data_IF_764892305137
#
_entry.id   IF_764892305137
#
_cell.length_a   1.000
_cell.length_b   1.000
_cell.length_c   1.000
_cell.angle_alpha   90.00
_cell.angle_beta   90.00
_cell.angle_gamma   90.00
#
_symmetry.space_group_name_H-M   'P 1'
#
loop_
_entity.id
_entity.type
_entity.pdbx_description
1 polymer ?
#
# COMPACT_ATOMS: atom_id res chain seq x y z
N UNK A 1 -12.26 1.06 10.71
CA UNK A 1 -11.16 0.35 11.17
C UNK A 1 -11.57 -0.55 11.86
N UNK A 2 -10.44 -2.25 12.01
CA UNK A 2 -11.09 -2.83 12.68
C UNK A 2 -10.03 -2.58 13.96
N UNK A 3 -10.78 -3.00 14.85
CA UNK A 3 -10.01 -2.79 16.43
C UNK A 3 -8.29 -3.05 15.93
N UNK A 4 -7.94 -4.34 15.54
CA UNK A 4 -7.15 -4.92 15.67
C UNK A 4 -5.92 -3.81 14.44
N UNK A 5 -6.35 -3.81 13.52
CA UNK A 5 -5.45 -2.68 12.62
C UNK A 5 -5.22 -1.57 13.51
N UNK A 6 -6.19 -0.86 14.02
CA UNK A 6 -5.80 0.46 15.14
C UNK A 6 -5.02 0.15 15.92
N UNK A 7 -4.91 -0.53 16.72
CA UNK A 7 -4.15 -1.55 17.77
C UNK A 7 -2.24 -1.59 17.30
N UNK A 8 -2.42 -1.96 15.69
CA UNK A 8 -1.09 -2.47 15.24
C UNK A 8 -0.16 -0.50 15.07
N UNK A 9 -1.32 0.45 14.21
CA UNK A 9 -1.37 1.24 14.12
C UNK A 9 -1.11 2.66 14.93
N UNK A 10 -1.30 2.56 16.15
CA UNK A 10 -1.03 3.24 17.23
C UNK A 10 0.61 2.96 18.06
N UNK A 11 1.13 1.80 17.95
CA UNK A 11 2.40 1.51 17.66
C UNK A 11 3.21 1.87 16.42
N UNK A 12 3.28 2.34 15.46
CA UNK A 12 3.62 3.10 14.28
C UNK A 12 4.08 4.78 14.32
N UNK A 13 5.32 4.54 13.93
CA UNK A 13 5.62 6.02 14.50
C UNK A 13 4.46 6.90 13.68
N UNK A 14 5.19 8.23 13.83
CA UNK A 14 3.75 9.17 13.45
C UNK A 14 4.33 9.32 11.44
N UNK A 15 5.93 9.42 11.38
CA UNK A 15 5.61 9.57 9.90
C UNK A 15 5.48 8.36 8.89
N UNK A 16 6.00 7.13 9.49
CA UNK A 16 5.03 5.52 8.99
C UNK A 16 3.75 5.87 8.75
N UNK A 17 2.89 6.25 10.12
CA UNK A 17 1.71 6.43 10.13
C UNK A 17 1.04 7.24 9.18
N UNK A 18 1.55 8.68 9.01
CA UNK A 18 1.33 9.56 7.72
C UNK A 18 1.07 9.00 6.46
N UNK A 19 2.61 7.94 5.98
CA UNK A 19 2.24 7.41 4.92
C UNK A 19 1.29 6.28 4.66
N UNK A 20 0.75 5.92 5.80
CA UNK A 20 -0.25 4.84 6.00
C UNK A 20 -1.42 5.34 5.29
N UNK A 21 -1.47 6.48 6.28
CA UNK A 21 -3.38 7.06 5.79
C UNK A 21 -3.24 7.78 4.91
N UNK A 22 -2.11 8.29 4.02
CA UNK A 22 -2.04 8.60 2.60
C UNK A 22 -2.70 7.17 1.54
N UNK A 23 -1.70 6.65 2.01
CA UNK A 23 -2.13 5.40 1.22
C UNK A 23 -4.06 5.03 1.13
N UNK A 24 -4.06 4.79 2.99
CA UNK A 24 -5.69 4.28 3.08
C UNK A 24 -6.31 5.34 2.30
N UNK A 25 -5.95 6.81 2.55
CA UNK A 25 -7.24 7.75 1.82
C UNK A 25 -7.41 7.68 0.59
N UNK A 26 -5.83 7.05 -0.20
CA UNK A 26 -6.04 7.00 -1.58
C UNK A 26 -6.83 5.72 -2.06
N UNK A 27 -6.63 4.64 -1.59
CA UNK A 27 -7.37 3.23 -1.77
C UNK A 27 -9.37 3.80 -1.55
N UNK A 28 -9.63 4.25 -0.94
CA UNK A 28 -10.94 4.50 -0.34
C UNK A 28 -11.48 5.86 -1.42
N UNK A 29 -10.18 6.46 -1.87
CA UNK A 29 -10.72 7.13 -3.04
C UNK A 29 -11.34 6.37 -4.33
N UNK A 30 -10.76 5.66 -4.61
CA UNK A 30 -11.29 4.34 -5.73
C UNK A 30 -11.96 3.42 -5.42
N UNK A 31 -11.80 3.04 -4.19
CA UNK A 31 -12.83 2.07 -3.47
C UNK A 31 -13.12 2.41 -2.18
N UNK A 32 -14.16 3.16 -2.43
CA UNK A 32 -14.83 3.38 -1.02
C UNK A 32 -15.17 2.43 -0.09
N UNK A 33 -15.49 1.17 -0.49
CA UNK A 33 -15.90 0.17 0.13
C UNK A 33 -14.89 -0.81 0.48
N UNK A 34 -13.69 -0.39 0.49
CA UNK A 34 -12.63 -1.50 0.89
C UNK A 34 -12.28 -1.32 2.29
N UNK A 35 -12.39 -2.65 2.74
CA UNK A 35 -12.08 -3.13 4.13
C UNK A 35 -10.07 -2.80 4.69
N UNK A 36 -10.13 -2.98 6.09
CA UNK A 36 -8.94 -3.13 6.23
C UNK A 36 -8.73 -3.55 7.39
N UNK A 37 -7.97 -4.81 7.34
CA UNK A 37 -8.43 -6.10 8.29
C UNK A 37 -6.97 -6.37 8.69
N UNK A 38 -6.76 -7.09 9.51
CA UNK A 38 -5.03 -7.26 9.92
C UNK A 38 -5.02 -9.14 9.37
N UNK A 39 -3.87 -9.04 8.41
CA UNK A 39 -3.65 -10.28 7.91
C UNK A 39 -1.91 -10.80 8.06
N UNK A 40 -1.24 -11.79 8.07
CA UNK A 40 -0.63 -11.58 8.57
C UNK A 40 0.32 -10.52 8.89
N UNK A 41 0.16 -10.46 10.34
CA UNK A 41 0.30 -9.60 11.24
C UNK A 41 0.48 -8.33 10.81
N UNK A 42 -0.41 -8.05 9.78
CA UNK A 42 -0.72 -6.69 9.08
C UNK A 42 -1.63 -5.96 8.52
N UNK A 43 -2.02 -4.84 8.14
CA UNK A 43 -2.61 -4.12 7.65
C UNK A 43 -3.27 -4.68 6.78
N UNK A 44 -3.96 -4.82 5.71
CA UNK A 44 -4.29 -5.43 4.59
C UNK A 44 -5.91 -4.53 4.08
N UNK A 45 -5.82 -4.24 3.20
CA UNK A 45 -6.90 -3.96 2.49
C UNK A 45 -7.85 -4.82 1.25
N UNK A 46 -9.07 -5.13 1.33
CA UNK A 46 -9.86 -5.80 0.69
C UNK A 46 -10.75 -5.25 -0.12
N UNK A 47 -10.64 -5.28 -1.30
CA UNK A 47 -11.51 -5.75 -2.44
C UNK A 47 -11.77 -6.65 -3.04
N UNK A 48 -13.21 -7.52 -2.66
CA UNK A 48 -13.29 -8.46 -3.00
C UNK A 48 -12.71 -9.67 -2.70
N UNK A 49 -12.01 -10.20 -4.33
CA UNK A 49 -11.46 -11.36 -3.68
C UNK A 49 -9.62 -11.08 -4.14
N UNK A 50 -9.41 -9.73 -3.85
CA UNK A 50 -7.92 -8.64 -3.76
C UNK A 50 -7.56 -7.79 -2.85
N UNK A 51 -6.50 -8.11 -2.56
CA UNK A 51 -5.73 -8.10 -1.56
C UNK A 51 -4.67 -7.38 -1.67
N UNK A 52 -4.52 -6.18 -0.63
CA UNK A 52 -2.77 -5.67 -0.47
C UNK A 52 -2.56 -5.40 0.72
N UNK A 53 -1.52 -6.19 0.84
CA UNK A 53 -0.67 -5.81 2.35
C UNK A 53 -0.03 -4.62 2.33
N UNK A 54 0.03 -4.29 3.76
CA UNK A 54 1.35 -3.09 4.02
C UNK A 54 2.03 -3.29 5.14
N UNK A 55 3.09 -3.43 5.06
CA UNK A 55 3.94 -3.62 6.12
C UNK A 55 4.35 -2.62 6.26
N UNK A 56 5.27 -2.63 7.92
CA UNK A 56 5.69 -1.27 8.37
C UNK A 56 7.30 -1.68 8.61
N UNK A 57 8.63 -1.43 8.46
CA UNK A 57 9.53 -1.22 8.39
C UNK A 57 10.46 0.11 8.61
N UNK A 58 11.82 -0.31 9.30
CA UNK A 58 12.40 0.68 9.23
C UNK A 58 12.50 1.68 9.08
N UNK A 59 12.82 1.95 7.71
CA UNK A 59 12.23 3.30 6.86
C UNK A 59 11.88 3.61 6.09
N UNK A 60 10.37 2.73 6.11
CA UNK A 60 8.51 3.06 5.54
C UNK A 60 7.98 1.82 5.54
N UNK A 61 7.70 2.04 4.67
CA UNK A 61 6.55 1.07 4.17
C UNK A 61 6.41 0.18 3.26
N UNK A 62 6.26 -1.00 3.29
CA UNK A 62 6.25 -2.30 2.39
C UNK A 62 4.90 -2.86 1.65
N UNK A 63 4.69 -2.61 0.41
CA UNK A 63 3.50 -3.01 -0.16
C UNK A 63 3.48 -5.01 -0.79
N UNK A 64 2.73 -5.37 -0.08
CA UNK A 64 2.74 -7.02 -0.88
C UNK A 64 1.35 -7.23 -1.71
N UNK A 65 1.62 -7.80 -2.66
CA UNK A 65 0.30 -8.31 -3.80
C UNK A 65 -0.15 -7.39 -4.57
N UNK A 66 1.29 -6.40 -4.88
CA UNK A 66 1.02 -5.29 -6.26
C UNK A 66 1.23 -5.93 -7.16
N UNK A 67 1.13 -5.79 -8.53
CA UNK A 67 1.61 -6.98 -9.81
C UNK A 67 2.09 -6.11 -10.84
N UNK A 68 3.03 -5.97 -11.41
CA UNK A 68 3.90 -6.21 -12.07
C UNK A 68 3.19 -6.14 -13.76
N UNK A 69 2.97 -4.93 -14.27
CA UNK A 69 2.47 -4.86 -15.51
C UNK A 69 0.94 -4.41 -15.49
N UNK A 70 0.36 -3.86 -14.54
CA UNK A 70 -0.72 -3.48 -13.78
C UNK A 70 -0.48 -2.18 -13.12
N UNK A 71 0.66 -1.61 -12.54
CA UNK A 71 0.85 -0.52 -11.67
C UNK A 71 1.25 0.48 -12.33
N UNK A 72 1.00 0.64 -13.44
CA UNK A 72 0.47 1.80 -14.14
C UNK A 72 2.01 2.41 -14.85
N UNK A 73 2.54 1.47 -15.21
CA UNK A 73 4.36 1.70 -15.03
C UNK A 73 5.30 2.35 -13.76
N UNK A 74 4.86 1.70 -12.47
CA UNK A 74 5.68 2.36 -11.28
C UNK A 74 6.88 2.00 -11.38
N UNK A 75 6.70 0.67 -11.76
CA UNK A 75 8.09 -0.63 -11.32
C UNK A 75 9.20 0.29 -12.55
N UNK A 76 9.01 0.69 -13.73
CA UNK A 76 9.25 0.80 -14.59
C UNK A 76 9.85 2.09 -14.35
N UNK A 77 9.50 2.97 -13.87
CA UNK A 77 9.56 4.17 -13.50
C UNK A 77 11.09 4.48 -11.80
N UNK A 78 10.75 3.36 -11.26
CA UNK A 78 11.19 3.59 -9.80
C UNK A 78 11.70 2.08 -9.87
N UNK A 79 12.63 1.39 -10.56
CA UNK A 79 13.04 -0.28 -10.75
C UNK A 79 13.94 0.08 -8.98
N UNK A 80 14.28 0.86 -8.17
CA UNK A 80 15.11 1.05 -6.55
C UNK A 80 13.49 1.00 -6.31
N UNK A 81 12.79 0.94 -6.23
CA UNK A 81 11.91 0.70 -5.13
C UNK A 81 11.14 -0.59 -5.23
N UNK A 82 11.63 -1.29 -6.51
CA UNK A 82 10.75 -2.96 -6.55
C UNK A 82 11.96 -4.17 -5.97
N UNK A 83 11.17 -4.49 -4.89
CA UNK A 83 12.45 -5.56 -4.27
C UNK A 83 12.41 -6.67 -4.75
N UNK A 84 11.35 -7.16 -5.90
CA UNK A 84 11.47 -8.86 -6.63
C UNK A 84 10.10 -9.19 -5.44
N UNK A 85 9.27 -10.36 -5.78
CA UNK A 85 8.88 -11.22 -5.48
C UNK A 85 7.76 -10.49 -4.78
N UNK A 86 7.14 -9.51 -5.69
CA UNK A 86 5.79 -9.03 -5.15
C UNK A 86 5.94 -7.99 -4.19
N UNK A 87 6.93 -7.57 -3.62
CA UNK A 87 7.08 -6.62 -2.43
C UNK A 87 7.87 -5.34 -3.31
N UNK A 88 7.22 -4.42 -2.89
CA UNK A 88 7.22 -2.85 -3.12
C UNK A 88 7.31 -2.14 -1.83
N UNK A 89 8.37 -1.67 -1.88
CA UNK A 89 8.90 -0.73 -1.03
C UNK A 89 8.90 0.71 -1.12
N UNK A 90 8.55 1.60 -0.06
CA UNK A 90 8.36 3.19 0.09
C UNK A 90 8.78 3.49 0.66
N UNK A 91 10.16 3.64 0.97
CA UNK A 91 11.01 4.67 2.11
C UNK A 91 10.25 6.27 2.39
N UNK A 92 10.66 6.34 3.57
CA UNK A 92 9.79 7.72 3.95
C UNK A 92 10.64 8.88 3.02
N UNK A 93 11.81 8.75 3.05
CA UNK A 93 13.17 9.53 1.79
C UNK A 93 12.29 9.74 0.59
N UNK A 94 11.89 9.12 -0.03
CA UNK A 94 11.33 8.87 -0.98
C UNK A 94 9.99 9.04 -1.77
N UNK A 95 9.16 8.72 -0.76
CA UNK A 95 7.78 8.68 -0.88
C UNK A 95 7.01 10.10 -0.98
N UNK A 96 7.78 10.98 -0.20
CA UNK A 96 7.31 12.48 -0.35
C UNK A 96 7.61 13.22 -2.05
N UNK A 97 8.46 12.60 -2.81
CA UNK A 97 8.56 12.58 -3.89
C UNK A 97 7.66 12.67 -4.81
N UNK A 98 6.78 11.20 -4.70
CA UNK A 98 5.97 10.03 -5.34
C UNK A 98 4.48 11.21 -5.35
N UNK A 99 4.21 10.98 -6.74
CA UNK A 99 2.31 11.86 -6.63
C UNK A 99 1.57 10.75 -6.69
N UNK A 100 0.22 11.24 -6.19
CA UNK A 100 -0.74 10.34 -5.53
C UNK A 100 -1.18 9.41 -6.88
N UNK A 101 -0.96 10.48 -8.25
CA UNK A 101 -1.40 9.65 -9.66
C UNK A 101 -0.50 8.14 -9.90
N UNK A 102 0.66 8.45 -8.76
CA UNK A 102 1.87 7.24 -9.33
C UNK A 102 1.34 6.07 -8.43
N UNK A 103 0.93 6.66 -7.04
CA UNK A 103 0.26 5.57 -6.17
C UNK A 103 -1.08 4.72 -6.54
N UNK A 104 -1.52 6.03 -6.99
CA UNK A 104 -3.05 5.07 -7.22
C UNK A 104 -2.75 4.19 -8.67
N UNK A 105 -1.67 4.47 -9.50
CA UNK A 105 -1.95 3.03 -10.27
C UNK A 105 -0.99 1.44 -9.62
N UNK A 106 -0.35 1.91 -8.82
CA UNK A 106 -0.02 0.53 -8.08
C UNK A 106 -1.35 0.19 -7.43
N UNK A 107 -1.73 1.07 -6.44
CA UNK A 107 -3.06 0.68 -5.68
C UNK A 107 -4.30 -0.15 -6.29
N UNK A 108 -4.59 0.78 -7.69
CA UNK A 108 -5.47 0.32 -8.68
C UNK A 108 -5.05 -1.44 -9.05
N UNK A 109 -3.64 -1.65 -9.63
CA UNK A 109 -3.46 -2.76 -9.73
C UNK A 109 -3.13 -3.63 -9.18
N UNK A 110 -3.25 -3.32 -7.92
CA UNK A 110 -2.99 -4.52 -6.74
C UNK A 110 -5.12 -4.97 -6.36
N UNK A 111 -5.84 -3.99 -6.50
CA UNK A 111 -7.28 -3.79 -5.90
C UNK A 111 -8.35 -3.75 -6.86
N UNK A 112 -8.09 -3.81 -8.14
CA UNK A 112 -8.97 -3.28 -9.13
C UNK A 112 -9.40 -5.03 -9.51
N UNK A 113 -10.27 -5.20 -10.30
CA UNK A 113 -11.08 -6.67 -10.30
C UNK A 113 -9.95 -6.92 -11.59
N UNK A 114 -9.46 -8.11 -11.48
CA UNK A 114 -9.32 -8.47 -12.87
C UNK A 114 -10.11 -8.41 -14.41
N UNK A 115 -9.48 -8.38 -15.51
CA UNK A 115 -10.90 -8.34 -16.60
C UNK A 115 -11.15 -9.44 -17.12
#
# INVERSE_FOLDING_TARGET
MEPDVQRYLAAVPPEHRALFDRVRRLVLDVHPQAECVLSYKMPTFVVGDRRLHVGVWKHGLSLYGWESGRDGGFAARHPELDSGKGTLKLPLSTAGELTDDELLGVLRGALDPRP
#
